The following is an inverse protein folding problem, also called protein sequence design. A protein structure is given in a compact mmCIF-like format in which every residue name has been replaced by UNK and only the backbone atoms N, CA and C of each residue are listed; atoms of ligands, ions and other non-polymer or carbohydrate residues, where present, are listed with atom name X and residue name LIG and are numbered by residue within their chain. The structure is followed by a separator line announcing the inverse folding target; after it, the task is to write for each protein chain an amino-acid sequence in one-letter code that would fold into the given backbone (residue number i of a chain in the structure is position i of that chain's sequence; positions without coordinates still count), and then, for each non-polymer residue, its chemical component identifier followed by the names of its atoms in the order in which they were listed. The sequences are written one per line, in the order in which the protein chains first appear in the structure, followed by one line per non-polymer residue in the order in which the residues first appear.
data_IF_225971574946
#
_entry.id   IF_225971574946
#
_cell.length_a   1.000
_cell.length_b   1.000
_cell.length_c   1.000
_cell.angle_alpha   90.00
_cell.angle_beta   90.00
_cell.angle_gamma   90.00
#
_symmetry.space_group_name_H-M   'P 1'
#
loop_
_entity.id
_entity.type
_entity.pdbx_description
1 polymer ?
#
# COMPACT_ATOMS: atom_id res chain seq x y z
N UNK A 1 -12.17 5.83 23.03
CA UNK A 1 -12.08 4.16 22.16
C UNK A 1 -10.58 3.99 22.62
N UNK A 2 -9.98 3.03 22.70
CA UNK A 2 -8.85 3.13 22.66
C UNK A 2 -7.58 2.41 22.14
N UNK A 3 -8.61 2.23 20.42
CA UNK A 3 -8.25 1.88 19.44
C UNK A 3 -7.41 3.27 18.56
N UNK A 4 -8.10 4.66 18.78
CA UNK A 4 -8.21 5.66 18.74
C UNK A 4 -6.37 6.17 19.12
N UNK A 5 -6.72 5.60 20.26
CA UNK A 5 -5.77 6.28 21.39
C UNK A 5 -4.21 5.71 20.58
N UNK A 6 -3.98 3.97 20.72
CA UNK A 6 -3.23 3.33 20.39
C UNK A 6 -2.54 4.11 18.30
N UNK A 7 -4.00 4.06 17.73
CA UNK A 7 -3.44 4.54 16.35
C UNK A 7 -3.05 5.80 16.08
N UNK A 8 -3.31 7.11 16.82
CA UNK A 8 -2.77 8.00 17.53
C UNK A 8 -1.46 8.21 17.63
N UNK A 9 -1.49 7.07 18.96
CA UNK A 9 0.38 7.13 19.04
C UNK A 9 0.93 6.64 17.89
N UNK A 10 0.57 6.18 17.20
CA UNK A 10 2.00 5.24 15.99
C UNK A 10 2.03 7.09 15.21
N UNK A 11 1.37 7.41 15.17
CA UNK A 11 1.94 8.95 14.30
C UNK A 11 2.60 9.84 15.13
N UNK A 12 3.08 9.92 15.85
CA UNK A 12 3.42 10.57 17.04
C UNK A 12 5.39 10.14 16.76
N UNK A 13 5.91 11.06 15.92
CA UNK A 13 7.26 10.91 15.48
C UNK A 13 8.30 10.80 16.34
N UNK A 14 7.91 11.06 17.49
CA UNK A 14 8.86 11.10 18.94
C UNK A 14 8.45 10.26 20.02
N UNK A 15 8.06 9.27 19.55
CA UNK A 15 7.81 7.82 20.82
C UNK A 15 8.31 6.66 19.80
N UNK A 16 9.10 6.47 21.02
CA UNK A 16 10.32 5.31 21.12
C UNK A 16 9.81 3.98 20.42
N UNK A 17 11.09 3.24 19.55
CA UNK A 17 9.80 1.75 19.19
C UNK A 17 9.83 1.07 20.07
N UNK A 18 9.92 1.16 21.51
CA UNK A 18 9.71 0.49 22.68
C UNK A 18 8.34 0.61 22.79
N UNK A 19 7.66 1.84 22.82
CA UNK A 19 6.51 2.09 22.74
C UNK A 19 5.53 2.38 21.76
N UNK A 20 6.08 2.07 20.50
CA UNK A 20 5.61 1.52 18.88
C UNK A 20 5.16 0.13 19.12
N UNK A 21 6.14 -0.37 19.28
CA UNK A 21 5.81 -1.93 19.77
C UNK A 21 4.76 -2.49 20.67
N UNK A 22 4.55 -1.82 21.89
CA UNK A 22 3.58 -1.87 22.69
C UNK A 22 2.07 -1.57 22.21
N UNK A 23 2.22 -0.48 21.83
CA UNK A 23 1.06 0.22 20.98
C UNK A 23 0.40 -0.60 19.63
N UNK A 24 1.57 -1.56 19.03
CA UNK A 24 1.12 -2.40 18.17
C UNK A 24 0.47 -4.11 18.60
N UNK A 25 1.01 -4.06 19.62
CA UNK A 25 0.42 -5.40 20.36
C UNK A 25 -0.43 -5.31 21.18
N UNK A 26 -0.99 -3.99 21.69
CA UNK A 26 -2.15 -3.32 22.18
C UNK A 26 -3.38 -3.58 21.45
N UNK A 27 -3.01 -3.33 19.88
CA UNK A 27 -4.11 -3.01 18.94
C UNK A 27 -4.42 -4.50 17.79
N UNK A 28 -3.56 -5.46 18.16
CA UNK A 28 -3.44 -6.51 17.86
C UNK A 28 -4.37 -7.69 19.02
N UNK A 29 -4.27 -7.17 20.58
CA UNK A 29 -4.97 -7.24 21.74
C UNK A 29 -6.48 -7.32 21.30
N UNK A 30 -6.60 -5.92 21.12
CA UNK A 30 -7.84 -5.28 20.94
C UNK A 30 -8.66 -6.07 20.21
N UNK A 31 -8.04 -6.06 18.61
CA UNK A 31 -9.10 -6.80 17.50
C UNK A 31 -9.21 -8.34 17.75
N UNK A 32 -8.69 -8.63 18.31
CA UNK A 32 -8.67 -10.38 18.77
C UNK A 32 -9.90 -10.22 19.93
N UNK A 33 -10.12 -9.37 21.19
CA UNK A 33 -11.35 -9.06 22.12
C UNK A 33 -12.64 -8.50 21.47
N UNK A 34 -12.72 -7.71 20.53
CA UNK A 34 -14.15 -7.23 20.26
C UNK A 34 -15.02 -8.21 19.25
N UNK A 35 -16.27 -7.63 19.57
CA UNK A 35 -17.23 -8.65 19.41
C UNK A 35 -16.96 -8.06 16.95
N UNK A 36 -17.84 -8.70 16.70
CA UNK A 36 -18.17 -8.37 14.84
C UNK A 36 -18.54 -7.03 14.73
N UNK A 37 -19.76 -6.82 15.76
CA UNK A 37 -20.58 -5.49 15.41
C UNK A 37 -19.87 -3.82 15.60
N UNK A 38 -18.57 -4.32 16.83
CA UNK A 38 -17.84 -3.00 17.04
C UNK A 38 -17.07 -2.51 16.34
N UNK A 39 -16.28 -3.45 15.58
CA UNK A 39 -15.41 -3.09 14.89
C UNK A 39 -15.62 -2.68 13.24
N UNK A 40 -16.44 -2.65 12.52
CA UNK A 40 -16.28 -1.72 11.50
C UNK A 40 -16.40 -0.30 11.90
N UNK A 41 -17.39 0.01 12.69
CA UNK A 41 -17.34 1.51 13.22
C UNK A 41 -15.50 2.22 13.74
N UNK A 42 -15.02 1.07 14.31
CA UNK A 42 -13.38 1.19 14.56
C UNK A 42 -12.61 1.06 13.69
N UNK A 43 -13.00 0.86 12.51
CA UNK A 43 -12.07 0.89 11.60
C UNK A 43 -11.88 2.11 10.72
N UNK A 44 -13.05 2.57 10.33
CA UNK A 44 -13.38 3.54 9.47
C UNK A 44 -13.28 4.99 10.35
N UNK A 45 -13.52 4.99 11.59
CA UNK A 45 -13.43 6.19 11.99
C UNK A 45 -11.71 6.50 13.11
N UNK A 46 -10.99 4.96 13.46
CA UNK A 46 -9.79 5.01 13.90
C UNK A 46 -8.45 5.58 13.00
N UNK A 47 -8.55 5.45 11.58
CA UNK A 47 -7.09 5.53 10.65
C UNK A 47 -6.30 4.93 11.05
N UNK A 48 -6.68 3.26 11.77
CA UNK A 48 -5.82 2.69 12.13
C UNK A 48 -4.89 1.82 11.12
N UNK A 49 -5.28 1.46 9.69
CA UNK A 49 -4.76 1.35 8.26
C UNK A 49 -3.77 1.66 8.00
N UNK A 50 -4.06 3.40 7.82
CA UNK A 50 -3.75 4.36 7.19
C UNK A 50 -2.13 4.45 8.28
N UNK A 51 -2.16 4.68 9.96
CA UNK A 51 -1.33 4.84 10.98
C UNK A 51 -0.15 3.59 10.73
N UNK A 52 -0.52 2.20 10.64
CA UNK A 52 0.30 1.14 10.42
C UNK A 52 1.09 1.21 9.29
N UNK A 53 0.12 1.39 8.32
CA UNK A 53 1.09 1.42 7.34
C UNK A 53 2.06 2.38 6.79
N UNK A 54 1.99 3.71 7.09
CA UNK A 54 2.78 5.07 7.38
C UNK A 54 4.06 4.16 7.87
N UNK A 55 3.44 3.89 9.18
CA UNK A 55 4.87 3.16 10.56
C UNK A 55 5.16 2.22 9.92
N UNK A 56 4.68 1.12 8.92
CA UNK A 56 5.56 0.55 8.59
C UNK A 56 6.44 0.96 7.17
N UNK A 57 6.02 2.03 6.09
CA UNK A 57 7.17 2.84 5.39
C UNK A 57 7.93 3.27 6.20
N UNK A 58 7.82 4.24 6.73
CA UNK A 58 8.84 5.20 7.37
C UNK A 58 10.03 4.06 8.46
N UNK A 59 9.70 2.83 9.25
CA UNK A 59 10.24 2.00 10.05
C UNK A 59 11.80 1.21 9.22
N UNK A 60 12.56 1.24 10.31
CA UNK A 60 13.49 0.65 9.19
C UNK A 60 13.96 -0.57 10.97
N UNK A 61 12.80 -0.82 12.06
CA UNK A 61 12.71 -1.65 12.77
C UNK A 61 12.04 -2.95 12.34
N UNK A 62 12.46 -4.36 11.92
CA UNK A 62 11.59 -5.60 11.05
C UNK A 62 10.80 -6.23 12.55
N UNK A 63 10.82 -5.91 13.39
CA UNK A 63 9.94 -6.54 14.22
C UNK A 63 8.57 -5.44 13.82
N UNK A 64 8.85 -3.93 14.08
CA UNK A 64 8.13 -3.31 13.90
C UNK A 64 7.05 -3.53 13.19
N UNK A 65 8.00 -3.76 11.55
CA UNK A 65 7.05 -3.69 10.40
C UNK A 65 6.82 -4.89 10.49
N UNK A 66 7.08 -6.35 10.99
CA UNK A 66 6.23 -7.60 11.18
C UNK A 66 4.37 -7.30 12.26
N UNK A 67 4.67 -6.49 13.03
CA UNK A 67 3.67 -6.08 14.16
C UNK A 67 2.34 -5.06 13.29
N UNK A 68 3.20 -4.39 12.02
CA UNK A 68 2.20 -3.44 11.91
C UNK A 68 1.32 -4.75 10.46
N UNK A 69 1.94 -5.88 10.04
CA UNK A 69 1.36 -6.13 9.07
C UNK A 69 0.73 -7.47 9.47
N UNK A 70 0.92 -7.72 10.88
CA UNK A 70 0.15 -8.68 11.61
C UNK A 70 -1.50 -8.07 11.50
N UNK A 71 -1.78 -6.04 12.36
CA UNK A 71 -2.20 -5.37 12.44
C UNK A 71 -3.66 -5.10 10.91
N UNK A 72 -2.77 -5.05 10.01
CA UNK A 72 -3.27 -4.87 8.82
C UNK A 72 -4.24 -6.27 8.62
N UNK A 73 -3.55 -7.21 8.57
CA UNK A 73 -4.26 -8.54 8.12
C UNK A 73 -5.07 -8.79 9.37
N UNK A 74 -5.10 -8.88 10.49
CA UNK A 74 -6.29 -8.28 11.86
C UNK A 74 -7.87 -7.92 11.01
N UNK A 75 -7.37 -6.17 10.70
CA UNK A 75 -8.09 -5.32 10.47
C UNK A 75 -9.15 -6.13 9.29
N UNK A 76 -8.14 -6.39 8.62
CA UNK A 76 -8.62 -7.21 6.99
C UNK A 76 -9.75 -8.36 7.46
N UNK A 77 -9.66 -9.19 8.31
CA UNK A 77 -10.31 -10.71 8.40
C UNK A 77 -11.67 -9.74 8.86
N UNK A 78 -11.43 -8.85 9.91
CA UNK A 78 -12.37 -8.42 10.54
C UNK A 78 -13.26 -7.38 9.51
N UNK A 79 -13.23 -6.54 8.52
CA UNK A 79 -13.70 -6.13 7.49
C UNK A 79 -15.15 -6.82 6.76
N UNK A 80 -14.18 -8.50 6.68
CA UNK A 80 -15.23 -9.34 5.80
C UNK A 80 -16.00 -10.11 6.21
N UNK A 81 -15.69 -9.58 7.48
CA UNK A 81 -17.16 -10.56 8.24
C UNK A 81 -17.93 -9.66 8.16
N UNK A 82 -18.19 -8.52 8.45
CA UNK A 82 -19.32 -7.66 8.53
C UNK A 82 -20.10 -7.28 7.11
N UNK A 83 -21.53 -7.48 7.12
CA UNK A 83 -22.31 -7.22 6.28
C UNK A 83 -22.51 -5.70 5.77
N UNK A 84 -22.14 -4.94 6.62
CA UNK A 84 -22.29 -3.69 6.37
C UNK A 84 -21.20 -3.32 5.41
N UNK A 85 -21.67 -1.58 4.79
CA UNK A 85 -21.36 -1.10 3.84
C UNK A 85 -19.83 -0.61 4.21
N UNK A 86 -18.78 -1.03 3.19
CA UNK A 86 -17.49 -0.91 4.11
C UNK A 86 -16.85 -0.08 3.40
N UNK A 87 -16.09 1.52 3.58
CA UNK A 87 -15.71 2.31 2.98
C UNK A 87 -14.45 1.70 2.26
N UNK A 88 -14.24 0.73 1.22
CA UNK A 88 -13.23 0.46 0.20
C UNK A 88 -11.85 1.15 -0.28
N UNK A 89 -12.30 2.59 0.22
CA UNK A 89 -11.19 3.56 -0.12
C UNK A 89 -10.41 3.87 0.75
N UNK A 90 -10.97 4.01 1.92
CA UNK A 90 -10.15 3.79 3.06
C UNK A 90 -8.89 2.59 3.45
N UNK A 91 -9.72 1.28 3.32
CA UNK A 91 -9.06 0.25 3.37
C UNK A 91 -7.98 -0.17 2.67
N UNK A 92 -8.68 -0.03 1.14
CA UNK A 92 -7.62 -0.42 -0.17
C UNK A 92 -6.55 0.76 -0.37
N UNK A 93 -6.50 2.03 -0.18
CA UNK A 93 -5.72 2.57 -0.67
C UNK A 93 -4.59 2.78 0.06
N UNK A 94 -3.82 2.20 1.37
CA UNK A 94 -2.64 2.22 1.80
C UNK A 94 -2.25 1.07 1.80
N UNK A 95 -3.24 0.14 1.26
CA UNK A 95 -2.24 -1.58 0.96
C UNK A 95 -2.13 -1.40 -0.49
N UNK A 96 -2.53 -0.90 -1.52
CA UNK A 96 -2.24 -0.22 -2.72
C UNK A 96 -0.91 0.52 -2.63
N UNK A 97 -0.45 0.94 -1.84
CA UNK A 97 0.50 2.26 -1.66
C UNK A 97 1.83 1.00 -1.21
N UNK A 98 1.29 -0.24 -0.08
CA UNK A 98 2.23 -1.09 -0.15
C UNK A 98 2.87 -1.93 -0.80
N UNK A 99 1.61 -1.67 -1.90
CA UNK A 99 1.47 -3.28 -2.93
C UNK A 99 2.68 -2.62 -3.57
N UNK A 100 3.02 -1.50 -4.70
CA UNK A 100 3.78 -0.68 -5.35
C UNK A 100 4.99 -0.09 -4.61
N UNK A 101 5.23 -0.41 -3.24
CA UNK A 101 6.32 0.19 -2.34
C UNK A 101 7.75 -0.86 -3.47
N UNK A 102 8.79 -0.08 -3.44
CA UNK A 102 10.00 -0.33 -3.76
C UNK A 102 11.16 -1.70 -3.27
N UNK A 103 10.25 -1.59 -1.45
CA UNK A 103 10.38 -2.73 -0.61
C UNK A 103 9.91 -4.21 -1.19
N UNK A 104 10.53 -4.88 -1.83
CA UNK A 104 10.10 -6.10 -2.14
C UNK A 104 9.29 -6.59 -1.05
N UNK A 105 9.89 -6.96 0.51
CA UNK A 105 9.12 -7.36 1.71
C UNK A 105 7.92 -6.48 1.77
N UNK A 106 7.58 -5.32 2.16
CA UNK A 106 6.58 -4.37 1.76
C UNK A 106 5.28 -4.44 0.58
N UNK A 107 5.98 -4.65 -0.78
CA UNK A 107 5.14 -5.25 -1.54
C UNK A 107 4.53 -6.54 -1.57
N UNK A 108 5.42 -7.68 -0.86
CA UNK A 108 4.71 -8.58 -0.88
C UNK A 108 3.59 -8.90 0.41
N UNK A 109 3.56 -7.90 1.24
CA UNK A 109 2.92 -7.62 2.19
C UNK A 109 1.57 -6.70 1.88
N UNK A 110 1.91 -6.14 0.82
CA UNK A 110 0.48 -5.14 0.10
C UNK A 110 -0.11 -6.78 -0.76
N UNK A 111 0.41 -6.55 -1.19
CA UNK A 111 0.29 -7.63 -2.71
C UNK A 111 -0.90 -9.42 -1.72
N UNK A 112 -0.25 -9.74 -0.75
CA UNK A 112 -0.63 -10.55 0.42
C UNK A 112 -2.00 -10.46 0.67
N UNK A 113 -2.14 -8.89 1.17
CA UNK A 113 -2.82 -8.58 1.65
C UNK A 113 -4.34 -8.26 1.41
N UNK A 114 -3.71 -7.84 -0.16
CA UNK A 114 -5.33 -7.56 -1.52
C UNK A 114 -5.72 -8.91 -1.63
N UNK A 115 -5.08 -9.84 -2.11
CA UNK A 115 -5.28 -11.37 -2.10
C UNK A 115 -6.66 -11.64 -1.22
N UNK A 116 -5.95 -11.62 0.18
CA UNK A 116 -6.89 -12.54 1.33
C UNK A 116 -8.07 -11.36 1.09
N UNK A 117 -8.02 -10.34 0.91
CA UNK A 117 -9.15 -9.48 0.81
C UNK A 117 -10.36 -10.02 -0.20
N UNK A 118 -10.01 -10.06 -1.37
CA UNK A 118 -10.05 -10.50 -2.59
C UNK A 118 -11.08 -11.73 -2.46
N UNK A 119 -10.42 -12.75 -1.61
CA UNK A 119 -10.80 -14.12 -1.87
C UNK A 119 -12.04 -13.96 -0.60
N UNK A 120 -12.07 -13.05 0.31
CA UNK A 120 -12.79 -13.06 1.68
C UNK A 120 -14.07 -12.28 0.41
N UNK A 121 -14.14 -11.16 -0.38
CA UNK A 121 -14.99 -10.17 -0.82
C UNK A 121 -14.82 -9.94 -2.15
N UNK A 122 -15.73 -10.57 -2.96
CA UNK A 122 -14.80 -9.72 -4.40
C UNK A 122 -15.56 -8.49 -5.10
N UNK A 123 -16.54 -7.89 -3.77
CA UNK A 123 -16.63 -6.15 -4.32
C UNK A 123 -15.28 -5.72 -4.10
N UNK A 124 -14.48 -5.69 -3.84
CA UNK A 124 -12.78 -5.36 -3.07
C UNK A 124 -12.27 -5.06 -4.63
N UNK A 125 -13.14 -6.10 -5.13
CA UNK A 125 -12.41 -5.88 -6.82
C UNK A 125 -13.11 -4.58 -7.48
N UNK A 126 -14.51 -4.22 -7.60
CA UNK A 126 -14.61 -2.61 -7.46
C UNK A 126 -14.10 -1.77 -7.21
N UNK A 127 -13.63 -1.95 -5.43
CA UNK A 127 -12.96 -0.53 -4.87
C UNK A 127 -11.61 -0.16 -5.76
N UNK A 128 -10.72 -1.94 -5.89
CA UNK A 128 -9.32 -1.63 -6.51
C UNK A 128 -9.62 -1.07 -8.15
N UNK A 129 -10.68 -1.37 -8.75
CA UNK A 129 -11.10 -0.68 -10.14
C UNK A 129 -10.92 0.87 -9.62
N UNK A 130 -11.89 1.19 -9.07
CA UNK A 130 -12.20 2.72 -8.51
C UNK A 130 -11.00 3.55 -8.31
N UNK A 131 -10.31 2.94 -7.71
CA UNK A 131 -8.62 3.11 -7.18
C UNK A 131 -7.48 3.30 -8.25
N UNK A 132 -7.81 2.86 -9.32
CA UNK A 132 -7.12 3.07 -10.53
C UNK A 132 -5.85 2.09 -10.33
N UNK A 133 -6.18 0.42 -9.57
CA UNK A 133 -4.94 0.01 -9.74
C UNK A 133 -4.47 -0.54 -10.79
N UNK A 134 -5.25 -0.55 -12.33
CA UNK A 134 -4.68 -1.13 -13.48
C UNK A 134 -4.15 -0.04 -14.16
N UNK A 135 -4.21 1.56 -14.15
CA UNK A 135 -3.55 2.41 -14.38
C UNK A 135 -2.05 2.34 -13.57
N UNK A 136 -1.96 2.35 -12.37
CA UNK A 136 -0.75 2.30 -11.35
C UNK A 136 -0.12 1.25 -11.73
N UNK A 137 -0.58 0.09 -12.39
CA UNK A 137 0.20 -1.14 -12.54
C UNK A 137 0.89 -0.60 -13.67
N UNK A 138 -0.01 -0.37 -15.15
CA UNK A 138 0.86 -0.01 -15.96
C UNK A 138 1.62 1.49 -16.18
N UNK A 139 1.74 1.88 -15.13
CA UNK A 139 3.06 3.39 -15.01
C UNK A 139 4.19 2.39 -14.39
N UNK A 140 4.00 1.30 -13.30
CA UNK A 140 5.23 0.73 -12.82
C UNK A 140 5.56 0.36 -13.90
N UNK A 141 4.58 -0.67 -14.99
CA UNK A 141 5.72 -1.43 -15.84
C UNK A 141 6.22 -0.91 -16.82
N UNK A 142 6.03 0.27 -17.34
CA UNK A 142 6.43 1.39 -18.08
C UNK A 142 7.96 2.03 -17.64
N UNK A 143 8.00 2.50 -16.37
CA UNK A 143 9.16 2.59 -15.12
C UNK A 143 9.99 1.22 -15.61
N UNK A 144 9.23 0.14 -15.37
CA UNK A 144 10.65 -1.13 -15.46
C UNK A 144 10.71 -1.32 -16.10
N UNK A 145 9.83 -1.36 -17.53
CA UNK A 145 10.45 -0.97 -19.20
C UNK A 145 10.43 0.09 -19.63
N UNK A 146 11.26 0.63 -19.72
CA UNK A 146 11.38 2.03 -20.40
C UNK A 146 11.61 1.63 -22.15
N UNK A 147 10.85 2.68 -22.49
CA UNK A 147 10.92 2.48 -24.28
C UNK A 147 12.01 2.86 -25.02
N UNK A 148 13.06 2.42 -25.48
CA UNK A 148 13.88 2.81 -26.15
C UNK A 148 14.46 3.53 -26.95
N UNK A 149 15.38 4.35 -26.30
CA UNK A 149 15.42 5.94 -27.18
C UNK A 149 15.37 6.16 -28.46
N UNK A 150 14.55 7.35 -28.75
CA UNK A 150 14.59 7.71 -29.70
C UNK A 150 15.49 7.67 -30.65
N UNK A 151 15.37 6.69 -31.95
CA UNK A 151 17.16 6.77 -32.50
C UNK A 151 17.30 7.77 -33.32
N UNK A 152 18.62 8.54 -32.63
CA UNK A 152 18.98 9.70 -33.56
C UNK A 152 19.08 9.55 -34.84
N UNK A 153 18.51 9.79 -36.14
CA UNK A 153 18.76 9.79 -37.45
C UNK A 153 19.89 10.48 -37.83
N UNK A 154 21.06 10.34 -37.67
CA UNK A 154 22.19 10.90 -38.45
C UNK A 154 22.06 11.05 -39.99
N UNK A 155 21.43 12.46 -40.33
CA UNK A 155 21.42 12.77 -41.94
C UNK A 155 22.53 12.96 -41.87
N UNK A 156 23.55 12.02 -43.19
CA UNK A 156 24.38 12.59 -43.68
C UNK A 156 24.27 13.11 -45.29
N UNK A 157 24.18 14.54 -44.73
CA UNK A 157 23.95 15.70 -45.88
C UNK A 157 25.20 15.24 -47.15
N UNK A 158 24.82 15.25 -47.91
CA UNK A 158 25.36 14.97 -49.48
C UNK A 158 26.66 16.01 -49.68
N UNK A 159 27.30 15.54 -50.27
CA UNK A 159 28.32 16.17 -50.89
C UNK A 159 29.07 15.84 -52.21
N UNK A 160 27.81 15.98 -53.19
CA UNK A 160 28.39 15.75 -54.62
C UNK A 160 29.24 17.60 -54.95
N UNK A 161 30.28 17.32 -55.11
CA UNK A 161 31.00 18.26 -55.65
C UNK A 161 31.77 17.88 -56.82
N UNK A 162 31.54 17.97 -57.94
CA UNK A 162 31.65 18.33 -59.42
C UNK A 162 33.36 18.87 -59.46
N UNK A 163 34.14 18.03 -59.95
CA UNK A 163 35.54 18.71 -60.82
C UNK A 163 35.31 17.89 -62.29
N UNK A 164 34.95 18.47 -63.24
CA UNK A 164 35.53 18.47 -64.43
C UNK A 164 36.21 19.67 -65.24
N UNK A 165 37.68 19.41 -65.79
CA UNK A 165 38.16 20.25 -66.70
C UNK A 165 38.64 21.43 -66.62
N UNK A 166 40.41 21.63 -66.46
CA UNK A 166 40.87 22.08 -67.90
C UNK A 166 42.36 21.47 -67.49
#
# INVERSE_FOLDING_TARGET
MQIILFAGQLRLQEISDSEKIESLIQLISLGLSFGENDWHGIITTSGVIESVSELMLETTNPKIRTLCGAVIELVQQRSCESNESTDWRTLLSPLISLLFNSDEKISEIGKQSLLKAVDKNAEILHGLLQLGIIDEASEQLDLAFPPPPPSSSQNASSSQQHLLVV
#
